data_IF_355729765846
#
_entry.id   IF_355729765846
#
_cell.length_a   1.000
_cell.length_b   1.000
_cell.length_c   1.000
_cell.angle_alpha   90.00
_cell.angle_beta   90.00
_cell.angle_gamma   90.00
#
_symmetry.space_group_name_H-M   'P 1'
#
loop_
_entity.id
_entity.type
_entity.pdbx_description
1 polymer ?
#
# COMPACT_ATOMS: atom_id res chain seq x y z
N UNK A 1 -11.95 16.39 -4.49
CA UNK A 1 -11.11 16.54 -3.88
C UNK A 1 -11.14 15.87 -2.20
N UNK A 2 -12.14 16.27 -2.46
CA UNK A 2 -12.85 15.54 -0.57
C UNK A 2 -12.96 14.03 -0.58
N UNK A 3 -13.41 13.31 -1.06
CA UNK A 3 -13.02 11.89 -0.96
C UNK A 3 -11.68 11.30 -0.37
N UNK A 4 -10.31 11.73 -1.41
CA UNK A 4 -9.26 10.67 -1.08
C UNK A 4 -8.53 11.09 0.28
N UNK A 5 -9.53 12.51 0.74
CA UNK A 5 -8.63 13.19 2.51
C UNK A 5 -9.07 12.18 3.17
N UNK A 6 -10.84 11.74 3.56
CA UNK A 6 -11.76 11.17 4.24
C UNK A 6 -10.79 9.63 4.43
N UNK A 7 -10.75 8.65 2.82
CA UNK A 7 -10.15 7.64 2.62
C UNK A 7 -8.87 7.39 3.56
N UNK A 8 -7.81 8.48 3.86
CA UNK A 8 -6.86 8.63 4.16
C UNK A 8 -6.50 8.60 6.02
N UNK A 9 -7.58 9.65 6.72
CA UNK A 9 -7.99 9.26 7.57
C UNK A 9 -8.97 8.43 8.00
N UNK A 10 -9.37 7.49 7.58
CA UNK A 10 -10.26 6.33 7.76
C UNK A 10 -8.96 5.10 8.48
N UNK A 11 -8.09 4.96 6.78
CA UNK A 11 -7.28 4.06 7.24
C UNK A 11 -6.52 4.64 8.32
N UNK A 12 -6.37 5.83 8.63
CA UNK A 12 -5.28 6.12 9.74
C UNK A 12 -5.69 5.82 11.28
N UNK A 13 -7.42 5.66 11.41
CA UNK A 13 -7.69 5.14 12.62
C UNK A 13 -7.76 3.65 12.67
N UNK A 14 -7.99 3.24 11.80
CA UNK A 14 -7.73 1.61 11.16
C UNK A 14 -6.32 0.91 11.52
N UNK A 15 -5.43 1.94 10.95
CA UNK A 15 -4.01 1.44 11.37
C UNK A 15 -4.09 1.53 12.82
N UNK A 16 -4.32 2.35 13.60
CA UNK A 16 -4.15 2.52 15.45
C UNK A 16 -5.17 1.69 15.94
N UNK A 17 -6.34 0.87 15.69
CA UNK A 17 -7.00 0.17 16.24
C UNK A 17 -6.28 -1.22 16.24
N UNK A 18 -5.60 -1.67 14.96
CA UNK A 18 -5.03 -2.62 14.71
C UNK A 18 -3.53 -3.02 15.62
N UNK A 19 -3.10 -1.75 16.14
CA UNK A 19 -1.36 -1.73 16.21
C UNK A 19 -1.38 -1.41 17.50
N UNK A 20 -2.04 -0.98 18.44
CA UNK A 20 -2.38 -0.22 19.32
C UNK A 20 -2.90 -1.34 20.67
N UNK A 21 -2.03 -1.37 21.81
CA UNK A 21 -1.84 -2.66 22.68
C UNK A 21 -3.30 -2.46 23.63
N UNK A 22 -3.79 -0.73 23.33
CA UNK A 22 -4.77 -0.67 24.37
C UNK A 22 -5.48 0.66 23.46
N UNK A 23 -7.06 0.19 23.76
CA UNK A 23 -8.45 1.08 23.12
C UNK A 23 -8.79 1.15 24.45
N UNK A 24 -9.18 3.04 24.20
CA UNK A 24 -9.97 3.36 25.24
C UNK A 24 -11.54 3.76 24.61
N UNK A 25 -12.46 3.10 25.52
CA UNK A 25 -13.58 2.68 24.97
C UNK A 25 -14.89 4.03 25.41
N UNK A 26 -15.28 4.40 24.97
CA UNK A 26 -16.41 5.90 25.51
C UNK A 26 -17.46 5.76 25.41
N UNK A 27 -18.19 4.78 26.51
CA UNK A 27 -19.88 4.29 26.14
C UNK A 27 -20.56 5.82 26.31
N UNK A 28 -21.54 5.78 25.74
CA UNK A 28 -22.44 6.82 26.04
C UNK A 28 -23.02 7.30 27.83
N UNK A 29 -22.67 8.26 28.26
CA UNK A 29 -23.23 8.02 29.77
C UNK A 29 -22.27 7.25 30.53
N UNK A 30 -21.08 7.16 30.15
CA UNK A 30 -20.38 6.11 31.41
C UNK A 30 -18.89 6.96 30.50
N UNK A 31 -17.92 7.30 32.03
CA UNK A 31 -16.49 7.50 31.87
C UNK A 31 -16.31 6.49 30.63
N UNK A 32 -15.00 7.11 30.02
CA UNK A 32 -13.73 6.81 29.41
C UNK A 32 -13.18 5.52 29.99
N UNK A 33 -13.13 4.38 29.99
CA UNK A 33 -12.16 3.09 30.15
C UNK A 33 -11.44 2.49 29.30
N UNK A 34 -10.05 2.38 29.45
CA UNK A 34 -9.10 1.58 28.87
C UNK A 34 -9.39 0.31 28.35
N UNK A 35 -9.15 -0.87 27.61
CA UNK A 35 -8.95 -2.10 27.17
C UNK A 35 -7.89 -2.72 26.23
N UNK A 36 -7.45 -4.23 26.87
CA UNK A 36 -6.41 -4.32 25.65
C UNK A 36 -7.23 -5.01 24.55
N UNK A 37 -6.71 -4.23 23.42
CA UNK A 37 -6.78 -4.49 22.28
C UNK A 37 -6.28 -5.78 21.45
N UNK A 38 -7.45 -6.90 21.40
CA UNK A 38 -7.06 -8.30 20.78
C UNK A 38 -7.60 -8.35 19.34
N UNK A 39 -8.32 -7.28 18.58
CA UNK A 39 -9.15 -7.12 17.69
C UNK A 39 -8.16 -7.81 16.46
N UNK A 40 -9.01 -8.61 15.75
CA UNK A 40 -8.67 -9.06 14.20
C UNK A 40 -10.09 -9.00 13.09
N UNK A 41 -9.26 -7.84 12.23
CA UNK A 41 -10.33 -7.52 11.27
C UNK A 41 -10.23 -8.22 9.91
N UNK A 42 -11.37 -8.50 9.69
CA UNK A 42 -12.25 -9.12 8.55
C UNK A 42 -12.66 -8.23 7.67
N UNK A 43 -12.28 -7.89 6.54
CA UNK A 43 -13.00 -6.75 5.39
C UNK A 43 -13.69 -7.07 4.28
N UNK A 44 -15.09 -7.19 4.02
CA UNK A 44 -15.44 -7.68 2.66
C UNK A 44 -16.03 -6.18 1.79
N UNK A 45 -15.48 -6.60 0.72
CA UNK A 45 -16.06 -5.08 -0.33
C UNK A 45 -16.01 -5.69 -1.90
N UNK A 46 -16.92 -5.10 -2.57
CA UNK A 46 -17.39 -5.32 -3.68
C UNK A 46 -16.42 -4.26 -4.46
N UNK A 47 -15.77 -3.47 -4.29
CA UNK A 47 -15.01 -1.96 -4.55
C UNK A 47 -14.02 -2.99 -5.55
N UNK A 48 -13.36 -2.28 -6.26
CA UNK A 48 -11.96 -2.77 -6.87
C UNK A 48 -10.82 -2.05 -6.60
N UNK A 49 -11.22 -1.13 -5.81
CA UNK A 49 -9.56 -0.54 -5.10
C UNK A 49 -10.15 -0.05 -3.75
N UNK A 50 -10.34 -1.10 -3.00
CA UNK A 50 -10.91 -1.06 -1.76
C UNK A 50 -10.46 -0.26 -0.88
N UNK A 51 -8.72 -0.85 -0.74
CA UNK A 51 -7.57 -0.08 -0.09
C UNK A 51 -6.76 0.56 -0.67
N UNK A 52 -6.04 1.75 -0.34
CA UNK A 52 -4.46 1.85 -0.74
C UNK A 52 -3.43 1.17 0.11
N UNK A 53 -2.63 0.06 -0.75
CA UNK A 53 -1.41 -0.70 -0.26
C UNK A 53 -0.39 -0.19 -0.56
N UNK A 54 0.34 0.01 0.89
CA UNK A 54 2.23 0.80 -0.09
C UNK A 54 2.97 -0.70 -0.38
N UNK A 55 4.16 -0.34 -0.60
CA UNK A 55 4.87 -1.57 -0.63
C UNK A 55 5.57 -2.37 0.33
N UNK A 56 5.40 -1.12 1.32
CA UNK A 56 5.52 -1.57 2.97
C UNK A 56 4.81 -2.01 3.63
N UNK A 57 3.55 -2.89 3.21
CA UNK A 57 2.40 -2.87 3.87
C UNK A 57 2.02 -4.30 4.82
N UNK A 58 3.00 -4.20 6.20
CA UNK A 58 2.79 -5.55 6.87
C UNK A 58 1.60 -5.97 7.25
N UNK A 59 0.65 -5.13 7.26
CA UNK A 59 -0.49 -5.23 8.21
C UNK A 59 -1.83 -5.72 7.06
N UNK A 60 -1.97 -5.65 5.93
CA UNK A 60 -3.05 -6.24 5.18
C UNK A 60 -3.15 -6.99 4.17
N UNK A 61 -3.61 -8.18 4.46
CA UNK A 61 -3.64 -9.56 3.46
C UNK A 61 -4.74 -9.06 2.38
N UNK A 62 -4.95 -8.91 1.02
CA UNK A 62 -5.65 -8.54 0.03
C UNK A 62 -5.87 -9.86 -0.47
N UNK A 63 -7.26 -10.74 -0.64
CA UNK A 63 -7.33 -11.58 -1.13
C UNK A 63 -8.25 -11.21 -2.74
N UNK A 64 -8.42 -11.87 -3.88
CA UNK A 64 -9.64 -11.16 -4.50
C UNK A 64 -10.19 -12.99 -4.39
N UNK A 65 -11.73 -12.84 -4.37
CA UNK A 65 -12.20 -14.40 -4.82
C UNK A 65 -12.56 -14.32 -6.02
N UNK A 66 -12.69 -16.04 -6.26
CA UNK A 66 -13.03 -16.23 -7.70
C UNK A 66 -14.40 -15.93 -7.94
N UNK A 67 -14.58 -15.41 -9.40
CA UNK A 67 -16.11 -15.40 -10.21
C UNK A 67 -16.41 -16.69 -10.06
N UNK A 68 -16.33 -17.85 -9.72
CA UNK A 68 -17.10 -18.90 -10.71
C UNK A 68 -17.99 -19.23 -9.93
N UNK A 69 -18.42 -18.84 -8.93
CA UNK A 69 -19.69 -19.45 -8.26
C UNK A 69 -20.62 -18.58 -8.10
N UNK A 70 -20.27 -17.08 -8.72
CA UNK A 70 -20.99 -16.06 -8.11
C UNK A 70 -22.55 -16.47 -9.37
N UNK A 71 -23.82 -16.09 -8.36
CA UNK A 71 -25.06 -16.46 -9.03
C UNK A 71 -25.66 -17.96 -8.32
N UNK A 72 -24.44 -19.35 -8.36
CA UNK A 72 -24.95 -20.28 -7.82
C UNK A 72 -25.64 -20.57 -6.23
N UNK A 73 -26.69 -20.41 -6.25
CA UNK A 73 -27.91 -20.70 -4.86
C UNK A 73 -27.70 -21.58 -4.21
N UNK A 74 -27.64 -22.43 -5.52
CA UNK A 74 -27.63 -24.26 -4.56
C UNK A 74 -26.26 -24.42 -4.01
N UNK A 75 -25.32 -23.98 -4.50
CA UNK A 75 -24.08 -24.05 -3.52
C UNK A 75 -24.16 -23.43 -2.51
N UNK A 76 -24.39 -22.23 -2.16
CA UNK A 76 -24.61 -21.39 -0.92
C UNK A 76 -25.39 -21.77 -0.31
N UNK A 77 -26.34 -22.22 -0.81
CA UNK A 77 -27.24 -22.74 0.04
C UNK A 77 -26.99 -23.95 1.21
N UNK A 78 -26.22 -24.68 0.24
CA UNK A 78 -25.26 -25.76 0.94
C UNK A 78 -24.48 -25.31 2.33
N UNK A 79 -24.09 -24.51 1.67
CA UNK A 79 -23.16 -23.66 2.93
C UNK A 79 -23.32 -22.93 4.44
N UNK A 80 -24.84 -22.60 3.82
CA UNK A 80 -25.88 -22.10 5.07
C UNK A 80 -26.30 -23.19 5.70
N UNK A 81 -26.89 -24.09 5.56
CA UNK A 81 -27.12 -25.46 5.99
C UNK A 81 -26.26 -25.93 7.02
N UNK A 82 -24.85 -26.09 6.03
CA UNK A 82 -24.09 -26.53 7.01
C UNK A 82 -23.55 -25.58 8.00
N UNK A 83 -23.31 -24.43 8.28
CA UNK A 83 -22.75 -23.28 9.47
C UNK A 83 -24.06 -22.96 10.21
N UNK A 84 -25.37 -24.13 10.23
CA UNK A 84 -26.67 -24.24 10.86
C UNK A 84 -26.18 -25.69 12.02
N UNK A 85 -25.31 -26.51 11.28
CA UNK A 85 -24.92 -27.63 12.06
C UNK A 85 -24.39 -27.49 12.80
N UNK A 86 -24.43 -27.70 14.32
CA UNK A 86 -23.46 -27.70 15.44
C UNK A 86 -22.43 -28.60 15.31
N UNK A 87 -22.60 -30.17 14.76
CA UNK A 87 -21.37 -31.11 14.80
C UNK A 87 -20.38 -30.71 13.46
N UNK A 88 -20.95 -29.91 12.16
CA UNK A 88 -19.92 -29.08 11.37
C UNK A 88 -18.93 -27.95 12.38
N UNK A 89 -19.82 -26.84 12.50
CA UNK A 89 -18.99 -26.12 13.30
C UNK A 89 -18.11 -26.72 14.56
N UNK A 90 -18.39 -28.01 14.87
CA UNK A 90 -17.48 -28.29 16.16
C UNK A 90 -16.10 -29.04 15.52
N UNK A 91 -16.28 -29.73 14.54
CA UNK A 91 -15.44 -30.07 13.47
C UNK A 91 -14.26 -29.07 13.11
N UNK A 92 -15.01 -28.10 12.48
CA UNK A 92 -14.19 -27.22 12.05
C UNK A 92 -13.68 -26.25 13.00
N UNK A 93 -13.90 -26.22 14.55
CA UNK A 93 -13.43 -25.77 15.53
C UNK A 93 -12.36 -26.95 16.04
N UNK A 94 -12.26 -28.05 15.95
CA UNK A 94 -11.26 -28.76 16.75
C UNK A 94 -10.51 -28.69 15.68
N UNK A 95 -10.95 -28.97 14.41
CA UNK A 95 -9.50 -28.71 13.26
C UNK A 95 -9.03 -27.41 13.77
N UNK A 96 -9.23 -26.57 13.68
CA UNK A 96 -8.51 -25.04 14.17
C UNK A 96 -7.28 -24.99 15.37
N UNK A 97 -8.44 -25.61 16.33
CA UNK A 97 -7.52 -25.53 17.37
C UNK A 97 -6.09 -26.69 17.55
N UNK A 98 -6.78 -27.95 17.13
CA UNK A 98 -5.42 -28.73 16.87
C UNK A 98 -4.56 -28.56 15.81
N UNK A 99 -4.43 -27.53 14.96
CA UNK A 99 -3.44 -27.23 14.20
C UNK A 99 -2.08 -26.63 14.86
N UNK A 100 -0.89 -27.61 13.94
CA UNK A 100 0.28 -27.48 14.50
C UNK A 100 1.08 -25.93 14.45
N UNK A 101 1.88 -25.76 15.10
CA UNK A 101 2.52 -24.18 15.45
C UNK A 101 1.98 -23.01 15.37
N UNK A 102 0.81 -23.33 15.17
CA UNK A 102 0.18 -21.72 15.61
C UNK A 102 0.95 -21.03 16.37
N UNK A 103 1.71 -21.40 17.54
CA UNK A 103 2.76 -20.20 18.05
C UNK A 103 3.85 -19.29 17.78
N UNK A 104 4.16 -20.14 16.38
CA UNK A 104 4.90 -19.80 15.56
C UNK A 104 4.42 -18.64 14.60
N UNK A 105 3.05 -18.95 14.14
CA UNK A 105 2.42 -18.07 13.38
C UNK A 105 2.77 -16.81 12.65
N UNK A 106 2.70 -15.88 13.99
CA UNK A 106 3.51 -14.95 13.71
C UNK A 106 4.58 -14.26 13.59
N UNK A 107 5.58 -15.17 12.94
CA UNK A 107 7.06 -15.65 12.60
C UNK A 107 6.93 -15.57 10.66
N UNK A 108 5.77 -15.97 10.39
CA UNK A 108 5.36 -16.52 9.01
C UNK A 108 5.30 -15.22 8.57
N UNK A 109 6.10 -15.24 7.05
CA UNK A 109 6.06 -13.89 6.28
C UNK A 109 4.37 -14.11 5.52
N UNK A 110 3.71 -12.71 5.59
CA UNK A 110 2.81 -12.24 4.68
C UNK A 110 2.81 -13.07 3.60
N UNK A 111 1.67 -13.80 2.97
CA UNK A 111 1.88 -13.86 1.62
C UNK A 111 1.38 -12.61 0.43
N UNK A 112 2.12 -12.02 -0.60
CA UNK A 112 1.69 -10.83 -1.29
C UNK A 112 0.85 -11.47 -2.71
N UNK A 113 -0.44 -11.58 -2.41
CA UNK A 113 -1.60 -11.84 -3.38
C UNK A 113 -1.12 -10.98 -4.94
N UNK A 114 -1.17 -11.38 -6.02
CA UNK A 114 -1.32 -10.70 -7.39
C UNK A 114 -1.74 -9.49 -7.40
N UNK A 115 -3.16 -10.18 -6.99
CA UNK A 115 -4.37 -8.68 -6.37
C UNK A 115 -3.81 -7.64 -5.62
N UNK A 116 -3.56 -8.07 -4.88
CA UNK A 116 -1.94 -6.91 -3.96
C UNK A 116 -1.07 -6.31 -4.46
N UNK A 117 -0.44 -7.03 -5.27
CA UNK A 117 0.47 -6.11 -5.69
C UNK A 117 -0.19 -5.07 -6.75
N UNK A 118 -0.99 -5.39 -7.71
CA UNK A 118 -2.09 -4.79 -8.30
C UNK A 118 -2.30 -3.49 -8.15
N UNK A 119 -3.13 -3.37 -6.75
CA UNK A 119 -3.16 -2.27 -5.95
C UNK A 119 -1.95 -1.68 -5.13
N UNK A 120 -0.97 -2.45 -5.57
CA UNK A 120 0.49 -1.18 -5.01
C UNK A 120 1.04 -0.69 -6.10
N UNK A 121 1.02 -1.07 -6.93
CA UNK A 121 0.82 -0.24 -8.44
C UNK A 121 0.57 1.13 -8.60
N UNK A 122 -0.85 0.44 -8.94
CA UNK A 122 -2.27 2.00 -8.94
C UNK A 122 -2.12 2.79 -7.34
N UNK A 123 -1.31 2.33 -6.41
CA UNK A 123 -1.11 3.10 -5.57
C UNK A 123 0.58 4.13 -6.07
N UNK A 124 1.12 3.75 -6.65
CA UNK A 124 2.31 4.65 -7.32
C UNK A 124 2.13 6.10 -7.57
N UNK A 125 3.23 6.96 -6.72
CA UNK A 125 2.59 8.67 -7.00
C UNK A 125 3.13 8.62 -8.29
N UNK A 126 2.74 9.81 -8.91
CA UNK A 126 2.94 10.38 -10.14
C UNK A 126 4.67 10.92 -10.34
N UNK A 127 4.78 11.33 -9.10
CA UNK A 127 6.22 11.51 -8.85
C UNK A 127 7.09 10.42 -8.87
N UNK A 128 6.55 9.83 -8.31
CA UNK A 128 7.44 8.28 -8.88
C UNK A 128 7.36 7.64 -9.76
N UNK A 129 6.38 7.83 -10.60
CA UNK A 129 6.44 7.51 -11.98
C UNK A 129 7.27 8.25 -13.20
N UNK A 130 7.24 9.34 -12.42
CA UNK A 130 8.17 10.78 -13.37
C UNK A 130 9.26 10.22 -13.05
N UNK A 131 9.35 9.86 -12.00
CA UNK A 131 11.29 9.83 -11.65
C UNK A 131 11.73 8.40 -12.43
N UNK A 132 10.76 7.33 -12.61
CA UNK A 132 11.02 6.05 -13.21
C UNK A 132 11.30 6.31 -14.63
N UNK A 133 10.08 7.03 -15.23
CA UNK A 133 10.58 7.69 -16.34
C UNK A 133 11.78 8.22 -16.94
N UNK A 134 12.16 9.55 -15.93
CA UNK A 134 13.51 9.54 -16.34
C UNK A 134 14.87 8.71 -15.85
N UNK A 135 14.73 7.57 -14.96
CA UNK A 135 15.66 7.24 -15.34
C UNK A 135 15.79 6.22 -15.99
N UNK A 136 14.71 5.69 -17.05
CA UNK A 136 14.57 4.95 -18.27
C UNK A 136 15.29 5.97 -19.81
N UNK A 137 14.37 7.45 -19.84
CA UNK A 137 14.60 7.79 -20.86
C UNK A 137 16.39 8.32 -21.10
N UNK A 138 17.10 8.60 -19.51
CA UNK A 138 18.60 9.12 -19.85
C UNK A 138 19.64 8.36 -20.18
N UNK A 139 20.20 7.86 -20.07
CA UNK A 139 21.75 7.32 -20.48
C UNK A 139 22.60 7.22 -19.13
N UNK A 140 22.82 9.19 -18.58
CA UNK A 140 24.23 9.31 -18.21
C UNK A 140 23.23 10.71 -16.80
N UNK A 141 23.97 10.24 -15.88
CA UNK A 141 23.78 11.12 -14.46
C UNK A 141 24.09 12.46 -15.43
N UNK A 142 22.35 13.47 -14.55
CA UNK A 142 22.73 15.02 -15.12
C UNK A 142 22.02 15.48 -13.38
N UNK A 143 22.08 16.93 -14.07
CA UNK A 143 21.58 17.66 -12.63
C UNK A 143 20.47 18.33 -13.45
N UNK A 144 19.32 18.76 -12.22
CA UNK A 144 18.44 20.18 -12.77
C UNK A 144 18.33 20.67 -11.96
N UNK A 145 17.85 21.89 -11.82
CA UNK A 145 17.55 22.86 -11.18
C UNK A 145 15.96 22.77 -10.66
N UNK A 146 15.77 22.88 -9.70
CA UNK A 146 14.09 22.55 -9.11
C UNK A 146 12.96 23.34 -10.13
N UNK A 147 13.12 24.55 -10.97
CA UNK A 147 12.35 24.65 -11.68
C UNK A 147 12.09 23.91 -13.03
N UNK A 148 13.13 23.77 -13.80
CA UNK A 148 12.96 22.30 -14.24
C UNK A 148 12.80 21.50 -14.59
N UNK A 149 13.22 20.88 -13.34
CA UNK A 149 12.80 19.16 -12.39
C UNK A 149 10.82 18.99 -12.28
N UNK A 150 10.54 20.57 -12.87
CA UNK A 150 8.93 21.41 -12.08
C UNK A 150 8.65 20.94 -13.58
N UNK A 151 9.38 21.84 -15.03
CA UNK A 151 8.66 21.86 -15.99
C UNK A 151 8.65 20.66 -16.09
N UNK A 152 10.03 19.55 -15.80
CA UNK A 152 9.66 18.06 -16.89
C UNK A 152 8.15 17.31 -16.31
N UNK A 153 8.07 17.16 -15.00
CA UNK A 153 7.19 17.23 -14.31
C UNK A 153 5.92 17.41 -14.63
N UNK A 154 5.44 18.39 -15.33
CA UNK A 154 4.43 19.01 -15.40
C UNK A 154 4.40 18.60 -17.08
N UNK A 155 5.22 18.18 -18.16
CA UNK A 155 5.33 17.92 -19.34
C UNK A 155 5.08 16.26 -19.25
N UNK A 156 5.81 15.33 -18.04
CA UNK A 156 5.36 14.63 -17.99
C UNK A 156 3.88 13.76 -17.17
N UNK A 157 3.13 14.95 -16.69
CA UNK A 157 1.96 15.03 -16.15
C UNK A 157 0.67 15.08 -17.54
N UNK A 158 0.95 16.05 -17.77
CA UNK A 158 -0.13 16.58 -19.33
C UNK A 158 0.29 15.31 -20.43
N UNK A 159 1.29 14.43 -20.75
CA UNK A 159 1.53 13.67 -21.87
C UNK A 159 0.58 12.36 -21.12
N UNK A 160 0.63 11.94 -19.90
CA UNK A 160 0.32 11.01 -19.24
C UNK A 160 -1.08 11.20 -18.33
N UNK A 161 -1.53 12.16 -18.80
CA UNK A 161 -3.24 12.90 -18.24
C UNK A 161 -2.84 12.82 -17.03
N UNK A 162 -2.20 13.17 -16.30
CA UNK A 162 -2.24 13.25 -14.76
C UNK A 162 -2.94 14.82 -14.30
N UNK A 163 -3.62 14.53 -13.29
CA UNK A 163 -4.55 15.98 -12.68
C UNK A 163 -3.32 16.06 -11.66
N UNK A 164 -1.93 17.35 -11.76
CA UNK A 164 -1.65 17.33 -10.13
C UNK A 164 -1.21 18.84 -9.48
N UNK A 165 -1.63 19.02 -8.95
CA UNK A 165 -1.94 20.30 -8.02
C UNK A 165 -0.12 20.78 -7.44
N UNK A 166 0.92 20.90 -7.82
CA UNK A 166 1.99 20.95 -7.32
C UNK A 166 2.46 22.44 -8.08
N UNK A 167 3.40 23.17 -6.99
CA UNK A 167 4.67 23.89 -7.25
C UNK A 167 5.93 23.30 -7.39
N UNK A 168 6.74 23.75 -7.62
CA UNK A 168 8.26 23.43 -7.47
C UNK A 168 8.83 23.22 -6.59
N UNK A 169 8.34 23.70 -5.66
CA UNK A 169 8.89 24.09 -4.22
C UNK A 169 7.98 22.34 -3.83
N UNK A 170 6.92 22.56 -3.55
CA UNK A 170 6.01 21.28 -3.26
C UNK A 170 6.56 19.83 -3.63
N UNK A 171 6.63 20.38 -4.96
CA UNK A 171 7.61 19.21 -5.63
C UNK A 171 8.66 18.58 -5.11
N UNK A 172 9.68 19.42 -4.95
CA UNK A 172 10.97 19.22 -4.30
C UNK A 172 11.00 19.01 -3.21
N UNK A 173 10.24 19.04 -2.01
CA UNK A 173 10.06 18.47 -0.81
C UNK A 173 9.23 17.05 -1.03
N UNK A 174 8.28 16.97 -1.66
CA UNK A 174 7.62 15.66 -2.05
C UNK A 174 8.94 14.67 -2.73
N UNK A 175 9.88 15.21 -3.29
CA UNK A 175 10.73 14.48 -3.88
C UNK A 175 11.97 13.82 -2.48
N UNK A 176 12.04 15.03 -1.89
CA UNK A 176 12.87 14.57 -0.91
C UNK A 176 12.60 13.58 -0.16
N UNK A 177 10.92 13.64 0.87
CA UNK A 177 10.16 12.90 1.40
C UNK A 177 10.39 11.36 0.78
N UNK A 178 10.06 10.94 -0.29
CA UNK A 178 10.09 9.83 -0.89
C UNK A 178 11.47 9.14 -0.86
N UNK A 179 12.38 9.42 -0.39
CA UNK A 179 13.86 8.96 -0.37
C UNK A 179 14.44 7.95 -1.21
N UNK A 180 13.94 8.04 -2.74
CA UNK A 180 14.40 7.48 -3.54
C UNK A 180 15.89 7.67 -4.03
N UNK A 181 16.61 6.20 -3.72
CA UNK A 181 17.67 5.83 -4.05
C UNK A 181 18.24 6.42 -5.58
N UNK A 182 19.33 7.10 -5.44
CA UNK A 182 19.87 8.05 -6.80
C UNK A 182 19.48 9.73 -7.04
N UNK A 183 19.38 10.20 -5.87
CA UNK A 183 18.30 11.24 -5.69
C UNK A 183 19.25 12.05 -4.96
N UNK A 184 20.46 13.01 -4.93
CA UNK A 184 21.68 13.62 -3.90
C UNK A 184 20.79 15.16 -4.51
N UNK A 185 21.74 15.84 -3.24
CA UNK A 185 21.56 17.25 -3.28
C UNK A 185 23.06 17.51 -4.62
N UNK A 186 22.65 18.27 -5.44
CA UNK A 186 23.44 18.77 -6.51
C UNK A 186 24.21 20.11 -5.59
N UNK A 187 24.54 20.73 -6.81
CA UNK A 187 25.91 22.07 -6.71
C UNK A 187 24.76 22.89 -5.85
N UNK A 188 25.68 23.98 -5.28
CA UNK A 188 24.78 25.15 -4.72
C UNK A 188 25.49 26.46 -5.82
N UNK A 189 23.99 26.94 -6.88
CA UNK A 189 24.67 28.30 -7.41
C UNK A 189 23.71 29.55 -6.60
N UNK A 190 24.04 30.29 -7.62
CA UNK A 190 23.74 31.52 -6.75
C UNK A 190 21.76 31.76 -7.39
N UNK A 191 21.16 30.95 -8.10
CA UNK A 191 19.74 30.48 -8.26
C UNK A 191 19.74 29.63 -7.49
N UNK A 192 20.36 29.27 -6.52
CA UNK A 192 20.01 28.14 -5.95
C UNK A 192 20.38 26.40 -5.38
N UNK A 193 20.14 25.50 -5.05
CA UNK A 193 20.49 24.13 -5.15
C UNK A 193 20.08 23.74 -6.07
N UNK A 194 20.90 22.69 -6.92
CA UNK A 194 20.22 21.61 -8.00
C UNK A 194 20.09 20.56 -7.55
N UNK A 195 19.71 19.13 -7.90
CA UNK A 195 19.51 18.19 -7.64
C UNK A 195 20.20 17.48 -8.61
N UNK A 196 20.95 15.90 -8.08
CA UNK A 196 21.95 15.18 -8.90
C UNK A 196 21.32 14.00 -8.85
N UNK A 197 20.81 13.85 -10.17
CA UNK A 197 20.41 12.09 -10.61
C UNK A 197 21.37 11.06 -10.97
N UNK A 198 21.11 10.19 -10.20
CA UNK A 198 22.23 9.20 -10.84
C UNK A 198 21.45 8.01 -11.33
N UNK A 199 21.29 7.76 -12.79
CA UNK A 199 20.65 6.94 -13.58
C UNK A 199 21.18 5.79 -13.36
N UNK A 200 22.45 5.57 -13.17
CA UNK A 200 22.74 3.62 -12.71
C UNK A 200 22.12 3.20 -11.56
N UNK A 201 21.95 4.54 -9.98
CA UNK A 201 21.24 3.96 -9.05
C UNK A 201 20.08 3.97 -9.00
N UNK A 202 19.57 4.72 -9.66
CA UNK A 202 17.94 4.91 -10.01
C UNK A 202 17.03 3.69 -10.66
N UNK A 203 18.06 3.20 -11.78
CA UNK A 203 17.54 2.02 -12.49
C UNK A 203 17.28 0.60 -11.12
N UNK A 204 18.80 0.89 -10.48
CA UNK A 204 19.17 -0.41 -9.52
C UNK A 204 17.56 -0.10 -8.65
N UNK A 205 17.26 1.20 -8.17
CA UNK A 205 16.02 1.70 -7.09
C UNK A 205 14.70 0.68 -7.82
N UNK A 206 14.23 0.82 -9.05
CA UNK A 206 13.59 0.49 -9.19
C UNK A 206 13.18 -0.75 -9.66
N UNK A 207 14.34 -1.36 -10.50
CA UNK A 207 14.56 -3.00 -10.91
C UNK A 207 14.81 -3.74 -9.51
N UNK A 208 15.22 -3.00 -8.56
CA UNK A 208 15.49 -4.37 -7.38
C UNK A 208 13.98 -4.29 -6.53
N UNK A 209 13.23 -3.28 -7.01
CA UNK A 209 12.16 -3.57 -6.50
C UNK A 209 10.90 -4.66 -7.57
N UNK A 210 11.33 -4.94 -8.73
CA UNK A 210 10.95 -6.02 -9.70
C UNK A 210 11.64 -7.59 -8.62
N UNK A 211 12.46 -7.38 -8.43
CA UNK A 211 13.59 -8.73 -8.59
C UNK A 211 13.06 -8.87 -6.94
N UNK A 212 13.04 -8.40 -5.95
CA UNK A 212 12.52 -8.59 -4.50
C UNK A 212 10.49 -9.13 -4.53
N UNK A 213 10.14 -8.99 -5.94
CA UNK A 213 8.83 -9.53 -6.24
C UNK A 213 8.64 -10.65 -6.73
N UNK A 214 9.93 -10.90 -7.17
CA UNK A 214 10.45 -12.69 -7.78
C UNK A 214 11.05 -13.83 -6.68
N UNK A 215 11.69 -12.91 -5.82
CA UNK A 215 12.17 -13.94 -4.85
C UNK A 215 10.87 -14.18 -3.93
N UNK A 216 9.77 -13.57 -3.71
CA UNK A 216 8.90 -13.98 -2.93
C UNK A 216 7.91 -14.77 -3.40
N UNK A 217 8.12 -15.70 -4.32
CA UNK A 217 7.75 -16.55 -5.33
C UNK A 217 7.93 -17.97 -5.44
N UNK A 218 8.53 -17.94 -4.52
CA UNK A 218 9.74 -19.50 -4.37
C UNK A 218 9.19 -20.39 -2.99
#
# INVERSE_FOLDING_TARGET
MVRRILLVCFVGKIKGLITDKQLNINHKGIDLYPIDSYHRFIITTNELEPITTGKDDRRNLVIRSSDELIGNKQYFDKIHKLLEDINVIKTCYEYFKNLPDLDKFGQVPKPITEYQRNLQELSVSPIELWVKDLAYTHEKDFEMFGSQAYESFVEFCEKHGFIYEANSLKLGVRLSNLGIKGIYKGQHTMYGRTKLYKVKELRMYFSGQKTMDEYLLN
#
